data_IF_538095740912
#
_entry.id   IF_538095740912
#
_cell.length_a   1.000
_cell.length_b   1.000
_cell.length_c   1.000
_cell.angle_alpha   90.00
_cell.angle_beta   90.00
_cell.angle_gamma   90.00
#
_symmetry.space_group_name_H-M   'P 1'
#
loop_
_entity.id
_entity.type
_entity.pdbx_description
1 polymer ?
#
# COMPACT_ATOMS: atom_id res chain seq x y z
N UNK A 1 14.38 -8.71 -2.75
CA UNK A 1 13.36 -7.65 -2.70
C UNK A 1 12.11 -7.69 -3.10
N UNK A 2 10.73 -7.10 -2.05
CA UNK A 2 9.55 -7.32 -2.50
C UNK A 2 9.29 -6.21 -2.96
N UNK A 3 8.67 -6.21 -4.41
CA UNK A 3 7.97 -4.78 -5.28
C UNK A 3 6.81 -4.45 -4.78
N UNK A 4 6.27 -3.64 -4.80
CA UNK A 4 5.11 -3.41 -4.49
C UNK A 4 4.41 -2.58 -5.64
N UNK A 5 3.42 -3.04 -6.62
CA UNK A 5 2.95 -2.03 -7.77
C UNK A 5 1.76 -1.58 -7.17
N UNK A 6 1.03 -0.75 -8.22
CA UNK A 6 -0.36 -0.45 -8.23
C UNK A 6 -0.81 -1.31 -9.40
N UNK A 7 -2.38 -1.76 -9.39
CA UNK A 7 -2.94 -2.13 -10.43
C UNK A 7 -2.37 -1.53 -11.59
N UNK A 8 -2.60 0.17 -11.80
CA UNK A 8 -2.13 0.53 -12.80
C UNK A 8 -0.68 -0.08 -13.72
N UNK A 9 0.23 -1.00 -12.66
CA UNK A 9 1.41 -1.29 -13.36
C UNK A 9 2.52 -0.43 -12.89
N UNK A 10 2.47 0.75 -11.99
CA UNK A 10 3.23 1.40 -11.75
C UNK A 10 4.12 1.23 -10.64
N UNK A 11 5.39 0.51 -10.39
CA UNK A 11 5.87 0.80 -9.18
C UNK A 11 5.73 1.59 -8.41
N UNK A 12 5.48 1.54 -6.43
CA UNK A 12 5.21 2.12 -5.67
C UNK A 12 5.89 2.40 -4.44
N UNK A 13 6.38 1.38 -4.40
CA UNK A 13 7.61 0.84 -3.64
C UNK A 13 9.01 -0.91 -3.64
N UNK A 14 9.84 -0.58 -3.39
CA UNK A 14 10.61 -1.44 -3.58
C UNK A 14 11.28 -2.03 -1.68
N UNK A 15 10.78 -2.44 -0.92
CA UNK A 15 11.16 -3.03 0.38
C UNK A 15 12.37 -4.66 0.59
N UNK A 16 12.85 -4.74 1.40
CA UNK A 16 13.57 -5.98 1.66
C UNK A 16 13.11 -6.58 2.21
N UNK A 17 12.93 -8.02 1.91
CA UNK A 17 12.17 -8.79 2.79
C UNK A 17 12.95 -9.14 3.76
N UNK A 18 14.20 -8.56 3.99
CA UNK A 18 14.49 -8.77 5.55
C UNK A 18 14.57 -7.52 6.83
N UNK A 19 13.62 -6.36 6.30
CA UNK A 19 13.21 -5.92 6.99
C UNK A 19 11.31 -6.09 7.03
N UNK A 20 10.92 -6.97 6.00
CA UNK A 20 9.54 -7.25 6.12
C UNK A 20 9.20 -7.73 5.65
N UNK A 21 9.23 -9.08 6.89
CA UNK A 21 8.36 -10.60 6.83
C UNK A 21 7.01 -11.12 6.48
N UNK A 22 6.17 -9.63 6.91
CA UNK A 22 4.57 -10.13 6.96
C UNK A 22 3.82 -9.26 6.37
N UNK A 23 2.58 -9.57 5.55
CA UNK A 23 2.06 -8.51 5.30
C UNK A 23 1.08 -7.32 5.63
N UNK A 24 1.60 -7.59 7.39
CA UNK A 24 0.84 -6.23 8.15
C UNK A 24 2.06 -5.61 8.33
N UNK A 25 3.20 -5.45 8.48
CA UNK A 25 4.17 -4.97 7.94
C UNK A 25 4.40 -4.08 7.18
N UNK A 26 4.49 -4.85 6.22
CA UNK A 26 4.30 -3.90 4.74
C UNK A 26 3.30 -2.76 5.07
N UNK A 27 2.09 -3.14 5.10
CA UNK A 27 0.72 -2.28 5.12
C UNK A 27 0.78 -0.97 6.19
N UNK A 28 1.66 -1.18 7.49
CA UNK A 28 2.23 -0.55 7.86
C UNK A 28 3.20 0.51 7.55
N UNK A 29 4.40 0.23 7.04
CA UNK A 29 5.20 0.59 6.45
C UNK A 29 5.13 1.73 5.01
N UNK A 30 3.95 1.17 4.17
CA UNK A 30 3.24 1.61 3.29
C UNK A 30 2.17 2.90 3.73
N UNK A 31 1.71 2.95 4.92
CA UNK A 31 0.94 3.90 6.03
C UNK A 31 1.69 4.80 6.43
N UNK A 32 3.26 4.52 6.74
CA UNK A 32 4.58 5.49 7.21
C UNK A 32 4.53 6.44 6.16
N UNK A 33 5.15 5.71 5.19
CA UNK A 33 5.82 6.03 3.74
C UNK A 33 4.84 7.29 2.89
N UNK A 34 3.50 6.51 2.78
CA UNK A 34 2.60 7.41 1.71
C UNK A 34 0.99 7.67 2.50
N UNK A 35 1.38 7.36 3.55
CA UNK A 35 -0.30 8.22 4.73
C UNK A 35 -1.25 7.27 4.36
N UNK A 36 -1.31 5.64 3.63
CA UNK A 36 -2.51 5.14 3.52
C UNK A 36 -2.83 4.31 4.87
N UNK A 37 -4.26 4.04 5.12
CA UNK A 37 -4.53 3.55 5.92
C UNK A 37 -4.54 2.03 5.82
N UNK A 38 -4.53 1.12 6.68
CA UNK A 38 -3.66 -0.04 6.86
C UNK A 38 -5.34 -1.03 6.76
N UNK A 39 -6.58 -0.26 7.05
CA UNK A 39 -7.65 -0.76 6.66
C UNK A 39 -7.90 -0.86 5.26
N UNK A 40 -8.01 -0.04 4.86
CA UNK A 40 -8.46 0.06 3.16
C UNK A 40 -6.54 -0.74 2.35
N UNK A 41 -5.80 -0.87 2.97
CA UNK A 41 -4.75 -1.49 1.52
C UNK A 41 -5.16 -3.08 2.07
N UNK A 42 -5.26 -3.09 0.44
CA UNK A 42 -5.67 -4.68 0.27
C UNK A 42 -4.25 -5.38 -0.55
N UNK A 43 -3.31 -6.13 0.16
CA UNK A 43 -2.47 -6.41 -0.96
C UNK A 43 -2.50 -8.16 -1.60
N UNK A 44 -2.26 -7.90 -2.70
CA UNK A 44 -2.33 -9.18 -3.47
C UNK A 44 -0.99 -9.58 -4.24
N UNK A 45 -1.44 -10.84 -4.41
CA UNK A 45 -0.08 -11.54 -5.03
C UNK A 45 -0.45 -12.72 -5.75
N UNK A 46 -0.03 -12.43 -7.35
CA UNK A 46 -0.31 -13.02 -8.28
C UNK A 46 -2.50 -12.97 -8.13
N UNK A 47 -2.74 -12.39 -8.35
CA UNK A 47 -3.89 -11.68 -8.35
C UNK A 47 -4.98 -12.97 -6.81
N UNK A 48 -3.78 -13.00 -6.05
CA UNK A 48 -4.74 -13.76 -4.62
C UNK A 48 -4.45 -12.55 -3.82
N UNK A 49 -5.69 -12.11 -3.05
CA UNK A 49 -5.62 -11.58 -1.95
C UNK A 49 -5.09 -11.72 -1.16
N UNK A 50 -3.67 -11.44 -0.05
CA UNK A 50 -3.07 -11.83 1.09
C UNK A 50 -3.50 -11.56 2.56
N UNK A 51 -3.98 -12.39 3.40
CA UNK A 51 -4.61 -12.47 4.38
C UNK A 51 -3.20 -11.12 5.27
N UNK A 52 -3.87 -10.88 6.88
CA UNK A 52 -3.31 -10.05 7.27
C UNK A 52 -2.65 -11.37 8.08
N UNK A 53 -1.20 -11.42 8.18
CA UNK A 53 0.13 -12.25 8.47
C UNK A 53 0.22 -13.07 8.09
N UNK A 54 -0.12 -13.18 6.52
CA UNK A 54 0.75 -14.10 5.76
C UNK A 54 2.05 -13.96 5.15
N UNK A 55 3.26 -14.51 5.17
CA UNK A 55 4.41 -14.48 5.28
C UNK A 55 4.66 -14.05 3.30
N UNK A 56 5.33 -13.26 3.39
CA UNK A 56 6.13 -12.73 2.04
C UNK A 56 7.26 -13.64 1.70
N UNK A 57 7.23 -13.91 0.18
CA UNK A 57 8.34 -14.44 -0.19
C UNK A 57 9.17 -13.56 -0.07
N UNK A 58 10.77 -14.27 -0.36
CA UNK A 58 11.99 -13.50 -0.53
C UNK A 58 11.72 -12.60 -1.94
N UNK A 59 11.20 -12.71 -2.98
CA UNK A 59 11.17 -12.53 -4.18
C UNK A 59 9.60 -12.70 -4.66
N UNK A 60 8.73 -11.67 -4.67
CA UNK A 60 7.18 -11.18 -4.75
C UNK A 60 6.97 -10.38 -5.11
N UNK A 61 6.41 -9.96 -6.29
CA UNK A 61 5.40 -8.94 -6.77
C UNK A 61 4.09 -8.91 -6.08
N UNK A 62 4.10 -7.77 -5.26
CA UNK A 62 2.83 -7.46 -4.97
C UNK A 62 2.06 -6.23 -5.65
N UNK A 63 0.72 -6.11 -5.34
CA UNK A 63 -0.04 -5.54 -5.59
C UNK A 63 -0.61 -4.84 -4.40
N UNK A 64 -0.69 -3.37 -4.70
CA UNK A 64 -1.66 -2.91 -3.19
C UNK A 64 -2.40 -1.94 -4.30
N UNK A 65 -3.87 -2.53 -3.78
CA UNK A 65 -5.13 -2.37 -4.16
C UNK A 65 -5.95 -1.44 -2.86
N UNK A 66 -6.13 -0.07 -3.51
CA UNK A 66 -6.86 0.51 -2.06
C UNK A 66 -7.96 0.65 -2.18
N UNK A 67 -8.85 -0.25 -1.02
CA UNK A 67 -10.35 -0.24 -0.94
C UNK A 67 -10.79 1.29 -1.00
N UNK A 68 -11.33 1.60 -1.45
CA UNK A 68 -11.62 3.55 -0.99
C UNK A 68 -13.22 2.84 -0.86
N UNK A 69 -13.52 2.59 0.31
CA UNK A 69 -15.04 2.43 0.75
C UNK A 69 -15.37 3.69 0.63
N UNK A 70 -16.44 4.45 0.37
CA UNK A 70 -16.64 5.67 0.64
C UNK A 70 -17.33 6.21 1.63
N UNK A 71 -18.08 4.68 1.82
CA UNK A 71 -18.85 5.03 3.38
C UNK A 71 -18.55 5.52 4.52
N UNK A 72 -17.39 5.35 5.04
CA UNK A 72 -16.98 5.68 6.79
C UNK A 72 -15.74 6.58 6.77
N UNK A 73 -15.32 7.21 6.03
CA UNK A 73 -13.90 8.46 6.15
C UNK A 73 -14.47 9.92 5.34
N UNK A 74 -15.32 10.57 6.32
CA UNK A 74 -15.09 11.67 6.11
C UNK A 74 -13.88 12.80 6.10
N UNK A 75 -12.48 12.18 6.66
CA UNK A 75 -11.56 12.90 7.18
C UNK A 75 -10.29 12.48 6.32
N UNK A 76 -10.30 11.94 5.51
CA UNK A 76 -9.27 11.19 4.16
C UNK A 76 -8.95 12.27 3.39
N UNK A 77 -9.50 13.53 3.01
CA UNK A 77 -9.43 14.09 1.83
C UNK A 77 -8.78 15.16 2.17
N UNK A 78 -7.29 15.14 2.63
CA UNK A 78 -6.48 16.85 2.65
C UNK A 78 -4.80 16.36 2.07
N UNK A 79 -4.36 14.95 0.89
CA UNK A 79 -3.66 15.35 0.40
C UNK A 79 -3.76 15.25 -1.32
N UNK A 80 -4.13 16.27 -1.64
CA UNK A 80 -3.83 16.83 -3.17
C UNK A 80 -4.29 18.01 -3.24
N UNK A 81 -3.74 18.88 -2.37
CA UNK A 81 -4.54 20.46 -2.67
C UNK A 81 -2.92 21.17 -2.56
N UNK A 82 -1.77 20.96 -2.70
CA UNK A 82 -0.50 21.76 -2.79
C UNK A 82 -0.01 22.01 -4.33
N UNK A 83 -0.81 22.64 -5.05
CA UNK A 83 0.09 23.46 -6.29
C UNK A 83 -0.95 24.31 -6.69
N UNK A 84 0.11 25.52 -6.99
CA UNK A 84 -0.84 27.06 -7.38
C UNK A 84 -1.85 28.12 -6.34
N UNK A 85 -0.79 28.63 -5.72
CA UNK A 85 -1.10 29.91 -5.16
C UNK A 85 0.17 30.98 -4.93
N UNK A 86 1.14 31.28 -5.81
CA UNK A 86 1.87 32.10 -5.95
C UNK A 86 0.51 33.09 -7.20
N UNK A 87 0.59 34.53 -6.38
CA UNK A 87 0.22 35.58 -7.02
C UNK A 87 -0.19 36.66 -5.84
#
# INVERSE_FOLDING_TARGET
MLRVWRPSGQELAAVSVEEIKDSVALKEHLRDQHGFPVSLQQLLHDGNVLDDGAKLAASADLQLVLISDLSESKNAARLAAAELADN
#
